data_IF_413897774264
#
_entry.id   IF_413897774264
#
_cell.length_a   1.000
_cell.length_b   1.000
_cell.length_c   1.000
_cell.angle_alpha   90.00
_cell.angle_beta   90.00
_cell.angle_gamma   90.00
#
_symmetry.space_group_name_H-M   'P 1'
#
loop_
_entity.id
_entity.type
_entity.pdbx_description
1 polymer ?
#
# COMPACT_ATOMS: atom_id res chain seq x y z
N UNK A 1 7.20 -3.05 17.88
CA UNK A 1 5.70 -2.69 16.67
C UNK A 1 6.45 -1.90 16.07
N UNK A 2 6.41 -1.33 15.06
CA UNK A 2 6.77 -0.67 13.96
C UNK A 2 6.21 1.14 14.45
N UNK A 3 6.11 1.85 14.98
CA UNK A 3 5.26 2.88 14.67
C UNK A 3 5.62 4.01 13.98
N UNK A 4 4.92 4.61 13.27
CA UNK A 4 5.57 5.72 11.87
C UNK A 4 5.52 6.67 13.44
N UNK A 5 6.04 7.55 14.18
CA UNK A 5 5.84 8.84 14.64
C UNK A 5 6.28 10.13 13.89
N UNK A 6 5.49 10.76 14.15
CA UNK A 6 5.10 12.31 14.24
C UNK A 6 5.97 12.48 15.04
N UNK A 7 7.25 13.20 14.48
CA UNK A 7 7.83 14.15 15.44
C UNK A 7 7.39 15.86 15.09
N UNK A 8 7.48 17.12 16.05
CA UNK A 8 6.63 18.27 15.54
C UNK A 8 7.68 18.58 13.83
N UNK A 9 8.34 18.00 13.67
CA UNK A 9 9.18 18.50 11.87
C UNK A 9 9.30 17.78 11.00
N UNK A 10 9.26 16.38 11.19
CA UNK A 10 9.30 15.20 10.09
C UNK A 10 8.71 13.99 11.07
N UNK A 11 7.85 13.47 9.67
CA UNK A 11 7.79 11.29 9.61
C UNK A 11 8.80 11.22 9.31
N UNK A 12 9.05 10.29 10.50
CA UNK A 12 10.52 9.59 10.81
C UNK A 12 9.51 7.95 11.38
N UNK A 13 9.97 7.24 9.97
CA UNK A 13 10.14 5.53 10.72
C UNK A 13 10.59 4.85 11.68
N UNK A 14 9.97 4.56 12.83
CA UNK A 14 11.20 3.78 13.54
C UNK A 14 11.23 2.61 13.06
N UNK A 15 12.09 1.89 12.43
CA UNK A 15 12.48 0.95 11.95
C UNK A 15 12.59 -0.39 12.94
N UNK A 16 11.60 -1.31 12.88
CA UNK A 16 12.06 -2.40 13.67
C UNK A 16 13.47 -2.80 13.21
N UNK A 17 14.50 -3.35 14.32
CA UNK A 17 15.76 -4.47 14.01
C UNK A 17 15.64 -4.95 12.72
N UNK A 18 14.85 -6.05 12.85
CA UNK A 18 14.86 -7.27 12.10
C UNK A 18 14.23 -6.48 10.72
N UNK A 19 13.54 -5.77 10.63
CA UNK A 19 13.21 -4.81 9.15
C UNK A 19 14.26 -4.00 8.24
N UNK A 20 15.27 -4.00 9.21
CA UNK A 20 16.63 -3.12 8.87
C UNK A 20 17.71 -4.00 8.12
N UNK A 21 17.72 -5.53 8.77
CA UNK A 21 18.50 -6.45 8.84
C UNK A 21 18.23 -7.61 7.24
N UNK A 22 16.50 -7.63 7.19
CA UNK A 22 15.55 -8.50 6.23
C UNK A 22 16.08 -7.80 4.73
N UNK A 23 17.11 -8.61 3.94
CA UNK A 23 17.35 -7.78 2.20
C UNK A 23 15.41 -8.31 1.48
N UNK A 24 15.42 -7.38 0.57
CA UNK A 24 14.57 -7.80 -0.30
C UNK A 24 14.93 -9.05 -1.42
N UNK A 25 14.52 -9.74 -1.35
CA UNK A 25 14.87 -10.91 -2.16
C UNK A 25 14.36 -10.92 -3.55
N UNK A 26 14.62 -9.99 -3.61
CA UNK A 26 14.31 -9.99 -5.32
C UNK A 26 15.05 -10.03 -6.49
N UNK A 27 15.60 -11.14 -6.67
CA UNK A 27 16.88 -11.64 -7.26
C UNK A 27 16.39 -11.37 -9.36
N UNK A 28 15.25 -11.86 -9.57
CA UNK A 28 15.03 -11.74 -11.26
C UNK A 28 15.57 -10.43 -11.35
N UNK A 29 15.86 -10.62 -12.62
CA UNK A 29 16.10 -9.15 -13.48
C UNK A 29 14.70 -8.20 -13.51
N UNK A 30 14.99 -7.25 -13.92
CA UNK A 30 14.08 -6.24 -14.18
C UNK A 30 13.29 -6.23 -15.25
N UNK A 31 12.06 -6.08 -15.49
CA UNK A 31 11.65 -5.72 -17.00
C UNK A 31 11.09 -4.40 -17.23
N UNK A 32 10.89 -3.03 -16.43
CA UNK A 32 10.83 -1.97 -15.89
C UNK A 32 10.86 -1.09 -14.90
N UNK A 33 10.83 -0.29 -14.65
CA UNK A 33 11.15 0.92 -14.43
C UNK A 33 10.42 0.43 -12.67
N UNK A 34 9.28 -0.55 -12.63
CA UNK A 34 8.75 -0.40 -11.48
C UNK A 34 8.78 -1.88 -11.14
N UNK A 35 9.83 -2.78 -11.87
CA UNK A 35 10.54 -3.54 -10.84
C UNK A 35 11.69 -3.24 -10.14
N UNK A 36 12.57 -2.41 -10.44
CA UNK A 36 13.31 -1.41 -10.09
C UNK A 36 12.99 -1.22 -8.68
N UNK A 37 11.53 0.33 -8.92
CA UNK A 37 11.34 0.35 -7.46
C UNK A 37 10.69 -0.70 -6.87
N UNK A 38 10.26 -1.53 -7.06
CA UNK A 38 9.82 -2.68 -6.24
C UNK A 38 11.46 -3.27 -5.35
N UNK A 39 12.51 -3.57 -6.17
CA UNK A 39 13.81 -4.18 -5.91
C UNK A 39 14.39 -3.37 -5.13
N UNK A 40 14.37 -1.92 -4.82
CA UNK A 40 15.05 -1.10 -4.14
C UNK A 40 14.86 -0.28 -2.95
N UNK A 41 13.34 -0.48 -2.69
CA UNK A 41 12.83 0.74 -2.22
C UNK A 41 11.90 0.00 -1.15
N UNK A 42 11.96 -0.13 0.18
CA UNK A 42 10.80 -0.87 1.16
C UNK A 42 9.49 -0.19 1.39
N UNK A 43 9.73 1.06 0.87
CA UNK A 43 8.15 1.94 1.19
C UNK A 43 8.64 2.88 -0.18
N UNK A 44 6.99 1.85 -0.70
CA UNK A 44 6.33 2.23 -1.97
C UNK A 44 5.13 3.50 -2.14
N UNK A 45 5.33 4.43 -2.91
CA UNK A 45 4.24 4.92 -3.22
C UNK A 45 3.68 5.20 -4.69
N UNK A 46 2.67 4.08 -5.02
CA UNK A 46 1.96 4.24 -6.62
C UNK A 46 0.97 5.17 -6.46
N UNK A 47 1.00 6.23 -7.30
CA UNK A 47 -0.10 7.50 -7.36
C UNK A 47 -1.35 7.06 -8.28
N UNK A 48 -2.43 6.64 -7.71
CA UNK A 48 -3.87 6.60 -8.23
C UNK A 48 -4.39 7.76 -9.04
N UNK A 49 -5.37 7.63 -9.74
CA UNK A 49 -6.02 8.87 -10.35
C UNK A 49 -7.60 8.68 -9.72
N UNK A 50 -8.21 9.54 -10.07
CA UNK A 50 -9.94 9.44 -9.47
C UNK A 50 -10.31 8.63 -10.72
N UNK A 51 -11.45 8.11 -10.59
CA UNK A 51 -12.05 6.32 -11.40
C UNK A 51 -13.55 6.31 -10.72
N UNK A 52 -14.27 6.82 -11.20
CA UNK A 52 -15.38 6.64 -11.61
C UNK A 52 -16.46 6.42 -12.18
N UNK A 53 -16.76 5.16 -12.16
CA UNK A 53 -17.68 4.63 -13.05
C UNK A 53 -19.11 5.02 -13.09
N UNK A 54 -20.12 5.04 -14.10
CA UNK A 54 -21.43 5.16 -13.63
C UNK A 54 -22.46 4.12 -13.01
N UNK A 55 -22.29 4.56 -11.87
CA UNK A 55 -23.48 3.68 -10.96
C UNK A 55 -22.39 2.64 -10.30
N UNK A 56 -21.56 3.23 -9.87
CA UNK A 56 -20.38 2.14 -8.93
C UNK A 56 -20.23 3.17 -7.81
N UNK A 57 -19.97 2.48 -6.58
CA UNK A 57 -19.91 3.45 -5.50
C UNK A 57 -18.84 3.94 -5.41
N UNK A 58 -18.34 4.94 -4.76
CA UNK A 58 -17.35 6.04 -4.24
C UNK A 58 -16.48 5.19 -3.31
N UNK A 59 -16.33 4.13 -3.13
CA UNK A 59 -15.64 2.89 -1.92
C UNK A 59 -15.07 1.92 -3.22
N UNK A 60 -15.06 2.25 -4.24
CA UNK A 60 -14.21 1.83 -5.17
C UNK A 60 -13.58 2.56 -5.75
N UNK A 61 -12.24 2.24 -5.98
CA UNK A 61 -11.35 2.66 -7.39
C UNK A 61 -10.84 1.60 -8.42
N UNK A 62 -11.13 1.74 -9.06
CA UNK A 62 -10.85 0.61 -10.32
C UNK A 62 -9.44 0.32 -10.46
N UNK A 63 -8.86 1.69 -10.77
CA UNK A 63 -7.52 2.29 -11.13
C UNK A 63 -6.34 1.59 -9.73
N UNK A 64 -6.84 1.79 -8.71
CA UNK A 64 -6.08 1.32 -7.44
C UNK A 64 -6.31 -0.39 -7.41
N UNK A 65 -7.45 -0.66 -7.61
CA UNK A 65 -7.74 -2.15 -7.88
C UNK A 65 -6.87 -2.92 -8.94
N UNK A 66 -6.47 -2.21 -9.99
CA UNK A 66 -5.67 -2.62 -11.00
C UNK A 66 -3.89 -2.62 -10.60
N UNK A 67 -3.47 -1.72 -9.87
CA UNK A 67 -2.26 -1.22 -10.02
C UNK A 67 -2.13 -2.30 -8.57
N UNK A 68 -2.96 -2.73 -7.37
CA UNK A 68 -3.08 -4.05 -6.71
C UNK A 68 -2.75 -5.28 -7.35
N UNK A 69 -3.30 -5.53 -8.35
CA UNK A 69 -3.11 -6.79 -9.02
C UNK A 69 -1.75 -6.97 -9.82
N UNK A 70 -1.62 -5.64 -10.61
CA UNK A 70 -0.34 -6.12 -11.30
C UNK A 70 0.87 -6.06 -9.98
N UNK A 71 0.92 -5.31 -8.95
CA UNK A 71 2.00 -5.87 -7.85
C UNK A 71 1.73 -6.81 -7.45
N UNK A 72 0.85 -7.90 -7.55
CA UNK A 72 0.64 -8.90 -6.50
C UNK A 72 1.52 -9.67 -7.88
N UNK A 73 1.18 -9.72 -9.20
CA UNK A 73 1.34 -10.50 -9.95
C UNK A 73 3.31 -10.45 -10.08
N UNK A 74 3.54 -9.03 -10.05
CA UNK A 74 4.88 -8.59 -10.09
C UNK A 74 5.52 -9.49 -8.60
N UNK A 75 5.17 -9.03 -7.49
CA UNK A 75 5.96 -9.92 -6.40
C UNK A 75 5.92 -11.38 -6.50
N UNK A 76 4.81 -12.32 -7.15
CA UNK A 76 4.19 -13.62 -6.96
C UNK A 76 5.57 -14.11 -8.56
N UNK A 77 5.70 -13.68 -9.35
CA UNK A 77 7.09 -13.95 -9.98
C UNK A 77 8.26 -13.65 -9.44
N UNK A 78 8.48 -12.54 -8.52
CA UNK A 78 9.94 -12.48 -8.01
C UNK A 78 10.29 -13.54 -6.68
N UNK A 79 8.73 -14.16 -6.59
CA UNK A 79 8.87 -15.46 -5.18
C UNK A 79 9.37 -16.34 -6.03
N UNK A 80 8.74 -16.85 -6.91
CA UNK A 80 8.70 -18.25 -7.67
C UNK A 80 8.17 -19.20 -6.98
N UNK A 81 9.04 -20.04 -6.46
CA UNK A 81 8.71 -21.29 -5.78
C UNK A 81 8.47 -20.87 -4.43
N UNK A 82 9.30 -19.84 -4.34
CA UNK A 82 9.22 -19.20 -2.53
C UNK A 82 7.77 -18.97 -2.55
N UNK A 83 7.01 -18.64 -3.05
CA UNK A 83 5.46 -17.58 -2.87
C UNK A 83 5.02 -18.91 -2.17
N UNK A 84 4.73 -18.35 -0.56
CA UNK A 84 3.54 -18.63 0.02
C UNK A 84 1.97 -17.46 0.10
N UNK A 85 1.44 -17.99 0.27
CA UNK A 85 0.12 -17.42 0.34
C UNK A 85 0.02 -16.85 1.84
N UNK A 86 0.13 -17.31 2.64
CA UNK A 86 -0.08 -16.81 4.43
C UNK A 86 0.92 -16.05 4.42
N UNK A 87 1.92 -16.24 3.51
CA UNK A 87 3.51 -15.28 4.59
C UNK A 87 3.95 -14.22 3.32
N UNK A 88 3.86 -14.13 2.17
CA UNK A 88 4.52 -13.67 1.44
C UNK A 88 3.82 -12.22 1.32
N UNK A 89 2.79 -12.05 0.73
CA UNK A 89 2.12 -10.96 0.25
C UNK A 89 0.36 -10.53 1.12
N UNK A 90 -0.03 -9.84 1.28
CA UNK A 90 -1.53 -9.32 1.87
C UNK A 90 -1.77 -8.26 1.42
N UNK A 91 -3.40 -7.60 1.31
CA UNK A 91 -4.16 -6.64 0.51
C UNK A 91 -4.61 -5.85 1.99
N UNK A 92 -4.23 -5.11 2.43
CA UNK A 92 -4.80 -4.02 3.28
C UNK A 92 -5.72 -2.85 2.66
N UNK A 93 -7.25 -2.88 2.80
CA UNK A 93 -8.67 -1.52 2.22
C UNK A 93 -9.02 -1.04 2.76
N UNK A 94 -9.97 0.16 2.96
CA UNK A 94 -10.62 0.70 3.89
C UNK A 94 -11.99 -0.31 3.72
N UNK A 95 -12.49 -0.35 2.81
CA UNK A 95 -13.25 -0.44 2.38
C UNK A 95 -13.92 -2.32 1.90
N UNK A 96 -14.61 -2.15 2.34
CA UNK A 96 -15.30 -4.23 1.59
C UNK A 96 -15.81 -4.39 0.29
N UNK A 97 -16.20 -3.25 -0.53
CA UNK A 97 -16.37 -3.15 -2.14
C UNK A 97 -14.86 -2.80 -2.86
N UNK A 98 -13.89 -2.96 -2.14
CA UNK A 98 -12.78 -2.86 -2.80
C UNK A 98 -11.96 -3.99 -3.22
N UNK A 99 -12.40 -4.92 -2.10
CA UNK A 99 -12.23 -6.34 -1.98
C UNK A 99 -12.59 -7.10 -3.11
N UNK A 100 -13.64 -6.96 -3.60
CA UNK A 100 -14.16 -7.70 -4.56
C UNK A 100 -13.91 -7.07 -5.99
N UNK A 101 -13.30 -6.03 -5.92
CA UNK A 101 -12.76 -5.64 -7.23
C UNK A 101 -11.09 -6.20 -7.70
N UNK A 102 -10.75 -5.80 -6.45
CA UNK A 102 -8.88 -6.48 -6.57
C UNK A 102 -9.24 -7.79 -6.59
N UNK A 103 -10.52 -8.83 -6.20
CA UNK A 103 -10.33 -10.13 -5.94
C UNK A 103 -10.86 -10.52 -7.60
N UNK A 104 -11.66 -9.77 -7.95
CA UNK A 104 -11.60 -9.80 -10.09
C UNK A 104 -10.81 -9.93 -10.41
N UNK A 105 -10.02 -9.01 -10.30
CA UNK A 105 -8.60 -8.63 -10.82
C UNK A 105 -7.79 -9.88 -11.19
N UNK A 106 -7.49 -10.55 -9.74
CA UNK A 106 -6.90 -11.95 -9.56
C UNK A 106 -7.49 -12.97 -10.21
N UNK A 107 -8.50 -12.79 -10.13
CA UNK A 107 -9.33 -14.13 -11.01
C UNK A 107 -9.38 -14.11 -12.49
N UNK A 108 -8.83 -12.91 -12.98
CA UNK A 108 -8.39 -12.92 -14.63
C UNK A 108 -6.80 -13.44 -14.57
N UNK A 109 -6.18 -13.15 -13.42
CA UNK A 109 -4.60 -13.60 -13.69
C UNK A 109 -4.42 -14.86 -13.95
N UNK A 110 -5.54 -15.85 -13.33
CA UNK A 110 -5.24 -17.32 -13.74
C UNK A 110 -3.92 -17.89 -12.47
N UNK A 111 -3.66 -17.26 -11.82
CA UNK A 111 -2.55 -17.88 -10.46
C UNK A 111 -3.22 -18.13 -9.42
N UNK A 112 -3.13 -19.70 -9.32
CA UNK A 112 -4.04 -19.68 -7.82
C UNK A 112 -3.75 -19.67 -6.86
N UNK A 113 -2.31 -19.06 -6.83
CA UNK A 113 -1.60 -19.02 -5.41
C UNK A 113 -2.20 -17.41 -4.96
N UNK A 114 -2.39 -16.93 -5.93
CA UNK A 114 -2.77 -15.36 -5.83
C UNK A 114 -4.30 -15.04 -4.82
N UNK A 115 -4.83 -16.33 -5.68
CA UNK A 115 -6.38 -16.61 -5.28
C UNK A 115 -6.81 -17.15 -3.37
N UNK A 116 -5.86 -17.17 -2.99
CA UNK A 116 -5.49 -17.69 -1.57
C UNK A 116 -4.52 -16.54 -0.71
N UNK A 117 -4.33 -15.62 -0.90
CA UNK A 117 -3.82 -14.66 0.08
C UNK A 117 -5.10 -13.96 0.63
N UNK A 118 -4.20 -12.99 1.68
CA UNK A 118 -5.26 -12.22 2.43
C UNK A 118 -5.43 -11.19 1.80
N UNK A 119 -6.65 -10.56 1.94
CA UNK A 119 -7.07 -9.05 1.30
C UNK A 119 -8.55 -9.17 2.26
N UNK A 120 -8.05 -7.96 2.83
CA UNK A 120 -9.49 -7.65 4.45
C UNK A 120 -9.13 -6.11 4.62
N UNK A 121 -10.39 -5.86 4.92
CA UNK A 121 -10.45 -4.50 5.72
C UNK A 121 -9.20 -4.08 7.02
N UNK A 122 -8.63 -2.82 7.22
CA UNK A 122 -8.08 -2.65 8.34
C UNK A 122 -8.26 -3.42 9.50
N UNK A 123 -9.49 -3.38 9.84
CA UNK A 123 -10.09 -3.67 10.87
C UNK A 123 -10.55 -5.16 11.41
N UNK A 124 -10.52 -5.52 10.12
CA UNK A 124 -10.71 -7.18 9.87
C UNK A 124 -9.38 -7.91 10.07
N UNK A 125 -8.43 -7.52 9.02
CA UNK A 125 -7.56 -7.61 8.98
C UNK A 125 -5.96 -8.07 10.44
N UNK A 126 -6.31 -9.45 11.02
CA UNK A 126 -6.12 -9.92 12.35
C UNK A 126 -5.41 -11.13 11.42
N UNK A 127 -4.41 -11.20 12.02
CA UNK A 127 -2.91 -12.32 12.09
C UNK A 127 -1.77 -11.78 11.77
N UNK A 128 -1.30 -12.61 11.39
CA UNK A 128 0.66 -12.75 10.83
C UNK A 128 0.86 -11.40 10.07
N UNK A 129 2.00 -11.05 10.25
CA UNK A 129 2.68 -10.45 9.51
C UNK A 129 2.80 -11.26 7.95
N UNK A 130 3.35 -9.96 7.30
CA UNK A 130 3.60 -10.88 5.96
C UNK A 130 4.74 -9.88 5.33
N UNK A 131 6.19 -10.68 4.64
CA UNK A 131 6.50 -9.90 3.63
C UNK A 131 6.36 -8.87 3.17
N UNK A 132 5.60 -8.42 2.40
CA UNK A 132 5.18 -7.68 1.86
C UNK A 132 3.33 -7.08 2.04
N UNK A 133 2.88 -6.05 2.39
CA UNK A 133 1.78 -5.32 2.50
C UNK A 133 1.31 -4.83 1.38
N UNK A 134 0.31 -4.45 0.84
CA UNK A 134 -0.19 -3.78 -0.17
C UNK A 134 -1.10 -2.77 0.98
N UNK A 135 -1.35 -1.20 0.64
CA UNK A 135 -2.11 -0.91 1.34
C UNK A 135 -3.12 0.11 -0.23
N UNK A 136 -4.16 0.03 -0.66
CA UNK A 136 -5.18 0.58 -0.92
C UNK A 136 -6.00 1.71 -0.63
N UNK A 137 -5.68 3.02 -0.25
CA UNK A 137 -6.40 4.45 -0.13
C UNK A 137 -7.60 3.87 -0.54
N UNK A 138 -8.02 4.16 -1.48
CA UNK A 138 -9.28 3.69 -2.21
C UNK A 138 -10.42 4.56 -2.13
N UNK A 139 -9.79 6.05 -1.70
CA UNK A 139 -10.75 6.99 -1.47
C UNK A 139 -10.97 8.01 -3.10
N UNK A 140 -11.91 8.33 -3.32
CA UNK A 140 -12.29 9.19 -4.25
C UNK A 140 -12.73 10.55 -4.62
N UNK A 141 -12.78 11.23 -2.61
CA UNK A 141 -13.24 12.49 -2.19
C UNK A 141 -12.73 12.56 -1.36
N UNK A 142 -12.81 14.24 -1.33
CA UNK A 142 -12.45 14.31 0.05
C UNK A 142 -13.18 14.30 1.63
N UNK A 143 -14.06 14.24 1.75
CA UNK A 143 -15.49 13.47 2.55
C UNK A 143 -14.56 11.98 3.37
N UNK A 144 -14.37 10.92 2.36
CA UNK A 144 -13.42 10.05 2.87
C UNK A 144 -12.23 10.27 3.84
N UNK A 145 -11.52 11.37 3.54
CA UNK A 145 -10.43 11.51 4.30
C UNK A 145 -10.67 11.76 5.61
N UNK A 146 -11.37 12.19 6.25
CA UNK A 146 -12.10 12.13 7.57
C UNK A 146 -12.32 10.93 7.96
N UNK A 147 -13.18 9.66 7.17
CA UNK A 147 -13.12 8.43 7.71
C UNK A 147 -12.01 7.76 7.82
N UNK A 148 -10.69 8.05 6.78
CA UNK A 148 -9.31 7.23 6.89
C UNK A 148 -8.93 7.73 8.20
N UNK A 149 -8.90 9.06 8.06
CA UNK A 149 -7.79 9.57 9.73
C UNK A 149 -8.67 10.02 10.89
N UNK A 150 -9.84 9.47 11.05
CA UNK A 150 -10.55 9.70 12.05
C UNK A 150 -10.63 8.47 13.58
N UNK A 151 -9.85 7.90 13.37
CA UNK A 151 -8.93 7.13 14.10
C UNK A 151 -7.58 7.89 14.65
N UNK A 152 -7.20 8.63 14.26
CA UNK A 152 -6.11 9.49 14.52
C UNK A 152 -5.70 9.85 16.29
N UNK A 153 -4.78 9.69 17.30
CA UNK A 153 -4.68 9.97 18.45
C UNK A 153 -3.55 10.80 18.01
N UNK A 154 -3.13 11.43 19.61
CA UNK A 154 -2.04 11.93 19.68
C UNK A 154 -1.01 11.44 20.68
N UNK A 155 -0.01 11.04 20.56
CA UNK A 155 0.91 10.39 21.60
C UNK A 155 2.00 11.19 21.67
N UNK A 156 3.11 11.59 22.95
CA UNK A 156 4.10 12.33 22.63
C UNK A 156 4.04 13.58 21.70
N UNK A 157 3.06 14.44 21.33
CA UNK A 157 3.06 14.97 20.77
C UNK A 157 2.63 15.33 19.36
N UNK A 158 2.43 13.92 18.75
CA UNK A 158 2.62 13.43 17.56
C UNK A 158 1.49 12.58 17.37
N UNK A 159 0.91 13.06 15.97
CA UNK A 159 -0.67 12.45 15.48
C UNK A 159 -0.16 11.45 14.67
N UNK A 160 -0.99 10.33 15.31
CA UNK A 160 -0.67 8.42 14.42
C UNK A 160 -2.16 8.31 13.96
N UNK A 161 -1.88 8.38 12.27
CA UNK A 161 -2.91 7.65 12.11
C UNK A 161 -3.32 5.93 12.54
N UNK A 162 -4.56 5.23 13.27
CA UNK A 162 -4.49 4.12 13.72
C UNK A 162 -4.26 3.08 12.45
N UNK A 163 -4.94 3.08 11.58
CA UNK A 163 -5.10 2.44 10.16
C UNK A 163 -3.91 2.35 9.50
N UNK A 164 -3.35 3.02 9.00
CA UNK A 164 -2.22 3.12 8.40
C UNK A 164 -0.92 2.75 9.75
N UNK A 165 -0.87 2.79 10.61
CA UNK A 165 -0.12 2.46 11.64
C UNK A 165 -0.25 0.88 12.15
N UNK A 166 -1.46 0.41 12.22
CA UNK A 166 -1.51 -1.26 11.85
C UNK A 166 -1.66 -1.92 10.80
N UNK A 167 -1.42 -1.05 8.98
CA UNK A 167 -1.22 -1.82 8.13
C UNK A 167 0.38 -1.91 8.14
N UNK A 168 1.37 -0.88 7.91
CA UNK A 168 2.78 -0.73 8.43
C UNK A 168 3.29 -2.11 9.49
N UNK A 169 2.60 -1.91 10.33
CA UNK A 169 3.25 -2.87 11.44
C UNK A 169 2.96 -4.78 11.30
N UNK A 170 2.32 -4.79 10.26
CA UNK A 170 1.88 -5.93 9.58
C UNK A 170 3.26 -6.01 8.02
N UNK A 171 3.82 -5.23 7.48
CA UNK A 171 4.95 -5.67 6.74
C UNK A 171 5.76 -6.02 7.31
N UNK A 172 6.79 -7.16 7.29
CA UNK A 172 8.12 -7.68 7.64
C UNK A 172 9.19 -6.76 7.15
N UNK A 173 8.76 -6.80 5.42
CA UNK A 173 9.94 -6.49 4.27
C UNK A 173 9.82 -5.14 3.64
N UNK A 174 8.39 -5.15 3.19
CA UNK A 174 8.51 -4.08 1.95
C UNK A 174 7.07 -3.59 2.19
N UNK A 175 6.57 -2.44 2.39
CA UNK A 175 4.81 -1.63 1.85
C UNK A 175 4.82 -1.37 1.14
N UNK A 176 3.62 -1.32 0.31
CA UNK A 176 3.50 -0.67 -1.02
C UNK A 176 2.17 -0.14 -0.09
N UNK A 177 1.94 1.25 -1.26
CA UNK A 177 1.08 1.56 -1.53
C UNK A 177 0.33 2.71 -2.48
N UNK A 178 -1.11 2.73 -2.52
CA UNK A 178 -1.66 3.00 -3.82
C UNK A 178 -2.59 4.19 -3.72
N UNK A 179 -2.77 5.00 -3.83
CA UNK A 179 -3.57 6.28 -3.41
C UNK A 179 -3.88 7.59 -4.43
N UNK A 180 -5.01 8.47 -4.11
CA UNK A 180 -4.68 9.79 -4.98
C UNK A 180 -4.21 10.47 -4.06
N UNK A 181 -2.88 11.52 -4.95
CA UNK A 181 -2.57 12.11 -3.99
C UNK A 181 -2.94 13.79 -4.01
N UNK A 182 -3.89 13.94 -5.12
CA UNK A 182 -4.43 14.70 -4.78
C UNK A 182 -5.62 15.20 -3.95
N UNK A 183 -5.89 14.48 -3.57
CA UNK A 183 -7.14 13.64 -2.59
C UNK A 183 -6.32 14.03 -1.34
N UNK A 184 -5.55 12.88 -1.31
CA UNK A 184 -4.57 12.34 0.03
C UNK A 184 -3.77 13.56 0.90
N UNK A 185 -3.43 14.52 -0.12
CA UNK A 185 -2.27 15.72 0.44
C UNK A 185 -3.55 16.60 1.18
N UNK A 186 -4.77 16.99 1.03
CA UNK A 186 -5.73 17.39 1.79
C UNK A 186 -5.25 17.18 3.37
N UNK A 187 -4.91 16.11 4.19
CA UNK A 187 -4.58 15.84 5.26
C UNK A 187 -3.07 15.88 5.49
N UNK A 188 -2.90 16.23 6.21
CA UNK A 188 -1.37 16.47 6.43
C UNK A 188 -0.79 15.02 6.84
N UNK A 189 -1.07 13.89 7.61
CA UNK A 189 -0.10 12.94 7.72
C UNK A 189 -0.15 11.99 6.68
N UNK A 190 -1.06 12.39 5.71
CA UNK A 190 -0.92 11.68 4.31
C UNK A 190 0.21 12.38 3.29
N UNK A 191 -0.26 13.77 3.23
CA UNK A 191 1.02 14.71 2.77
C UNK A 191 2.35 14.14 2.96
N UNK A 192 2.31 14.16 4.29
CA UNK A 192 3.96 14.05 4.80
C UNK A 192 4.34 12.45 4.63
N UNK A 193 3.62 11.48 4.59
CA UNK A 193 3.88 10.01 4.37
C UNK A 193 4.23 10.32 2.89
N UNK A 194 3.48 10.84 1.70
CA UNK A 194 3.94 10.95 0.38
C UNK A 194 4.95 11.79 0.39
N UNK A 195 5.22 12.43 0.85
CA UNK A 195 6.59 13.51 0.83
C UNK A 195 7.50 12.51 1.71
N UNK A 196 7.69 12.09 2.77
CA UNK A 196 8.87 10.71 2.95
C UNK A 196 8.75 9.77 2.12
N UNK A 197 7.95 9.08 1.66
CA UNK A 197 8.17 8.28 0.27
C UNK A 197 9.04 8.60 -0.73
N UNK A 198 8.48 9.75 -1.33
CA UNK A 198 9.13 10.43 -2.48
C UNK A 198 10.76 10.95 -2.35
N UNK A 199 10.87 11.32 -1.18
CA UNK A 199 12.22 11.65 -0.44
C UNK A 199 13.57 10.27 -0.76
N UNK A 200 12.91 9.54 -0.21
CA UNK A 200 13.43 8.62 -0.09
C UNK A 200 13.22 7.58 -1.58
N UNK A 201 13.06 8.12 -2.95
CA UNK A 201 13.07 7.65 -3.77
C UNK A 201 11.92 6.56 -3.90
N UNK A 202 10.92 6.11 -3.06
CA UNK A 202 9.87 5.53 -3.59
C UNK A 202 8.53 5.53 -3.96
N UNK A 203 8.48 6.86 -4.75
CA UNK A 203 7.66 7.43 -5.44
C UNK A 203 7.58 7.32 -6.72
N UNK A 204 6.75 6.57 -7.31
CA UNK A 204 6.66 6.83 -8.67
C UNK A 204 5.94 7.91 -9.31
N UNK A 205 7.35 8.35 -9.64
CA UNK A 205 6.72 9.58 -10.65
C UNK A 205 6.17 9.25 -12.05
N UNK A 206 5.03 10.00 -12.52
CA UNK A 206 4.30 9.94 -13.30
C UNK A 206 5.19 10.88 -14.11
N UNK A 207 5.82 10.15 -15.76
CA UNK A 207 6.32 10.59 -16.71
C UNK A 207 4.67 11.84 -16.77
N UNK A 208 5.23 13.12 -17.13
CA UNK A 208 3.70 13.82 -17.73
C UNK A 208 3.75 13.63 -19.21
N UNK A 209 2.83 12.44 -19.43
CA UNK A 209 2.29 12.24 -21.05
C UNK A 209 1.56 13.54 -21.79
N UNK A 210 2.80 13.90 -22.73
CA UNK A 210 2.21 14.68 -23.60
C UNK A 210 0.49 14.43 -24.08
N UNK A 211 0.05 15.74 -24.09
CA UNK A 211 -1.27 16.27 -23.98
C UNK A 211 -1.75 15.54 -25.25
#
# INVERSE_FOLDING_TARGET
>A
PNRMFYRREKLEPVPCPHQLESELSYTLPSEDALDDLLKEHRMIFLPSRFCKEPNVSDKINANEAEIVVDMLRRIHRFYGDRFDAQKTVGVIVPYRNQIAMVRKGIEKLGIPELEKISIDTVERYQGSQRDVIIYSFTIQNIWQLDFLAGNSFVEDGAIIDRKLNVAITRARKQMIMTGNPEILRNNQIFSELIEYVRGKGGYLERKATES
#
